data_IF_538706307298
#
_entry.id   IF_538706307298
#
_cell.length_a   1.000
_cell.length_b   1.000
_cell.length_c   1.000
_cell.angle_alpha   90.00
_cell.angle_beta   90.00
_cell.angle_gamma   90.00
#
_symmetry.space_group_name_H-M   'P 1'
#
loop_
_entity.id
_entity.type
_entity.pdbx_description
1 polymer ?
#
# COMPACT_ATOMS: atom_id res chain seq x y z
N UNK A 1 2.47 -20.35 -14.77
CA UNK A 1 2.42 -20.11 -16.13
C UNK A 1 1.28 -20.34 -17.15
N UNK A 2 1.69 -19.68 -18.15
CA UNK A 2 0.63 -18.90 -19.34
C UNK A 2 0.02 -20.52 -19.90
N UNK A 3 -0.97 -21.22 -20.17
CA UNK A 3 -1.32 -21.75 -20.30
C UNK A 3 -0.70 -23.15 -20.13
N UNK A 4 -1.18 -23.17 -18.94
CA UNK A 4 -0.97 -24.68 -18.37
C UNK A 4 -2.20 -26.07 -18.72
N UNK A 5 -1.55 -26.15 -20.18
CA UNK A 5 -1.98 -27.88 -20.68
C UNK A 5 -2.29 -29.29 -19.80
N UNK A 6 -1.04 -28.50 -18.43
CA UNK A 6 -0.96 -29.55 -17.00
C UNK A 6 -2.86 -29.43 -16.24
N UNK A 7 -2.51 -30.42 -15.13
CA UNK A 7 -3.55 -30.40 -14.52
C UNK A 7 -4.27 -29.20 -14.45
N UNK A 8 -3.81 -28.02 -14.06
CA UNK A 8 -4.68 -26.39 -13.37
C UNK A 8 -5.54 -26.12 -14.52
N UNK A 9 -5.03 -26.41 -15.82
CA UNK A 9 -5.99 -25.75 -17.24
C UNK A 9 -7.07 -26.76 -16.91
N UNK A 10 -6.96 -28.28 -17.07
CA UNK A 10 -8.07 -28.88 -16.70
C UNK A 10 -8.96 -28.92 -15.74
N UNK A 11 -8.69 -28.27 -14.20
CA UNK A 11 -9.04 -28.36 -13.42
C UNK A 11 -10.04 -27.17 -13.64
N UNK A 12 -9.28 -26.04 -14.07
CA UNK A 12 -9.92 -24.92 -14.34
C UNK A 12 -11.32 -24.50 -15.30
N UNK A 13 -10.93 -25.29 -16.00
CA UNK A 13 -12.10 -25.75 -17.27
C UNK A 13 -13.08 -26.73 -16.42
N UNK A 14 -13.14 -27.74 -15.38
CA UNK A 14 -13.81 -28.51 -14.82
C UNK A 14 -14.89 -27.53 -14.03
N UNK A 15 -14.27 -26.44 -13.27
CA UNK A 15 -14.70 -25.39 -12.42
C UNK A 15 -15.83 -24.72 -13.30
N UNK A 16 -15.35 -24.27 -14.52
CA UNK A 16 -16.56 -23.04 -15.30
C UNK A 16 -17.64 -23.97 -15.62
N UNK A 17 -17.61 -25.07 -16.04
CA UNK A 17 -18.95 -26.03 -16.49
C UNK A 17 -20.00 -26.22 -15.42
N UNK A 18 -19.64 -26.34 -13.81
CA UNK A 18 -19.83 -26.95 -12.44
C UNK A 18 -20.28 -25.42 -11.76
N UNK A 19 -19.68 -24.42 -12.17
CA UNK A 19 -19.76 -23.03 -10.89
C UNK A 19 -19.98 -21.73 -11.91
N UNK A 20 -21.21 -21.44 -12.61
CA UNK A 20 -21.66 -20.18 -13.48
C UNK A 20 -21.43 -18.94 -12.79
N UNK A 21 -21.30 -18.97 -11.19
CA UNK A 21 -21.29 -17.83 -11.00
C UNK A 21 -19.63 -17.48 -9.89
N UNK A 22 -18.66 -18.41 -10.59
CA UNK A 22 -17.58 -18.49 -10.12
C UNK A 22 -16.82 -16.98 -10.61
N UNK A 23 -15.63 -16.61 -9.70
CA UNK A 23 -14.83 -15.68 -10.15
C UNK A 23 -13.94 -16.03 -10.26
N UNK A 24 -12.61 -16.10 -11.19
CA UNK A 24 -11.49 -16.79 -11.14
C UNK A 24 -10.60 -15.36 -11.17
N UNK A 25 -10.02 -15.64 -10.36
CA UNK A 25 -8.56 -14.37 -10.04
C UNK A 25 -7.05 -15.08 -10.86
N UNK A 26 -6.59 -14.39 -11.47
CA UNK A 26 -5.15 -14.75 -11.66
C UNK A 26 -4.32 -13.54 -11.96
N UNK A 27 -3.05 -14.13 -11.22
CA UNK A 27 -2.10 -13.37 -10.91
C UNK A 27 -0.77 -13.61 -11.53
N UNK A 28 -0.12 -12.93 -12.93
CA UNK A 28 1.28 -13.22 -13.30
C UNK A 28 2.34 -12.60 -12.97
N UNK A 29 3.78 -12.76 -13.47
CA UNK A 29 4.62 -12.09 -13.49
C UNK A 29 4.62 -10.54 -14.30
N UNK A 30 4.37 -11.12 -15.45
CA UNK A 30 4.31 -10.06 -16.74
C UNK A 30 3.25 -9.62 -17.39
N UNK A 31 1.80 -10.46 -16.80
CA UNK A 31 0.45 -10.22 -17.37
C UNK A 31 0.51 -12.14 -17.89
N UNK A 32 -0.62 -12.30 -18.80
CA UNK A 32 -1.29 -13.53 -19.49
C UNK A 32 -1.08 -13.82 -21.56
N UNK A 33 0.35 -12.69 -21.74
CA UNK A 33 0.01 -12.63 -22.96
C UNK A 33 1.14 -11.99 -23.09
N UNK A 34 1.73 -11.85 -24.54
CA UNK A 34 2.98 -11.05 -24.87
C UNK A 34 4.26 -11.73 -24.73
N UNK A 35 5.37 -11.29 -24.85
CA UNK A 35 6.74 -11.80 -25.19
C UNK A 35 7.21 -12.25 -23.97
N UNK A 36 6.79 -12.20 -22.47
CA UNK A 36 7.01 -12.12 -21.31
C UNK A 36 5.84 -13.20 -20.42
N UNK A 37 5.09 -13.82 -21.08
CA UNK A 37 3.98 -14.10 -20.60
C UNK A 37 4.49 -15.58 -19.54
N UNK A 38 5.72 -16.14 -20.39
CA UNK A 38 6.03 -17.77 -19.88
C UNK A 38 7.10 -17.41 -18.72
N UNK A 39 7.39 -16.47 -18.70
CA UNK A 39 8.15 -15.76 -17.64
C UNK A 39 7.72 -16.22 -16.20
N UNK A 40 8.71 -16.56 -15.49
CA UNK A 40 8.68 -17.09 -13.52
C UNK A 40 8.10 -15.33 -13.16
N UNK A 41 7.46 -15.95 -12.21
CA UNK A 41 6.50 -14.42 -11.27
C UNK A 41 7.41 -14.26 -10.66
N UNK A 42 8.95 -13.55 -10.46
CA UNK A 42 9.88 -13.17 -9.13
C UNK A 42 9.44 -11.59 -9.36
N UNK A 43 9.31 -10.90 -7.98
CA UNK A 43 8.89 -9.57 -7.93
C UNK A 43 10.61 -8.69 -7.86
N UNK A 44 11.33 -9.22 -7.60
CA UNK A 44 12.44 -8.61 -7.79
C UNK A 44 13.06 -8.02 -8.95
N UNK A 45 13.08 -9.64 -10.10
CA UNK A 45 13.20 -9.29 -11.22
C UNK A 45 11.96 -8.25 -11.87
N UNK A 46 11.11 -8.25 -11.52
CA UNK A 46 9.57 -7.41 -11.97
C UNK A 46 10.09 -5.69 -11.34
N UNK A 47 10.81 -5.67 -10.53
CA UNK A 47 11.16 -4.42 -9.80
C UNK A 47 12.30 -3.65 -11.01
N UNK A 48 13.18 -4.45 -10.84
CA UNK A 48 14.58 -4.28 -11.37
C UNK A 48 14.18 -3.68 -13.18
N UNK A 49 13.30 -4.36 -13.61
CA UNK A 49 13.06 -4.53 -15.36
C UNK A 49 11.83 -3.33 -15.25
N UNK A 50 11.57 -3.11 -14.60
CA UNK A 50 10.50 -1.94 -14.35
C UNK A 50 11.06 0.02 -13.36
N UNK A 51 12.25 -0.71 -13.49
CA UNK A 51 13.20 0.30 -13.48
C UNK A 51 12.98 1.30 -11.58
N UNK A 52 12.56 0.41 -11.43
CA UNK A 52 11.76 0.95 -9.62
C UNK A 52 13.47 1.01 -8.82
N UNK A 53 14.05 0.44 -9.03
CA UNK A 53 15.39 -0.14 -8.19
C UNK A 53 16.44 1.16 -8.88
N UNK A 54 16.18 1.39 -9.58
CA UNK A 54 16.97 2.50 -10.29
C UNK A 54 16.40 3.97 -10.33
N UNK A 55 15.26 3.94 -9.85
CA UNK A 55 14.20 5.21 -9.03
C UNK A 55 14.00 5.30 -7.85
N UNK A 56 14.94 4.62 -6.94
CA UNK A 56 14.75 5.10 -5.61
C UNK A 56 16.22 5.94 -4.64
N UNK A 57 15.69 7.20 -4.73
CA UNK A 57 16.16 7.96 -3.74
C UNK A 57 17.74 7.30 -2.87
N UNK A 58 18.97 7.88 -3.19
CA UNK A 58 20.26 7.35 -1.85
C UNK A 58 21.14 8.38 -1.93
N UNK A 59 21.91 8.14 -1.07
CA UNK A 59 23.10 8.75 -0.61
C UNK A 59 24.20 8.18 -0.80
N UNK A 60 24.19 7.09 -1.90
CA UNK A 60 25.42 6.69 -2.38
C UNK A 60 24.77 6.45 -3.89
N UNK A 61 25.35 6.13 -5.28
CA UNK A 61 25.17 5.61 -6.50
C UNK A 61 24.55 4.45 -6.75
N UNK A 62 24.17 4.64 -7.75
CA UNK A 62 23.46 3.45 -8.27
C UNK A 62 22.30 2.66 -8.07
N UNK A 63 21.69 1.83 -8.06
CA UNK A 63 20.46 1.17 -8.01
C UNK A 63 20.41 0.63 -6.42
N UNK A 64 18.72 1.00 -5.69
CA UNK A 64 18.91 0.63 -4.62
C UNK A 64 17.84 -0.76 -4.30
N UNK A 65 17.81 -1.86 -3.80
CA UNK A 65 17.38 -2.84 -3.54
C UNK A 65 16.00 -1.88 -2.60
N UNK A 66 15.06 -2.93 -2.92
CA UNK A 66 13.18 -2.08 -2.09
C UNK A 66 13.12 -3.51 -1.56
N UNK A 67 13.13 -3.26 -0.03
CA UNK A 67 12.87 -4.01 0.80
C UNK A 67 11.29 -4.65 1.00
N UNK A 68 10.56 -3.21 0.63
CA UNK A 68 8.94 -3.23 0.09
C UNK A 68 8.74 -4.18 -0.53
N UNK A 69 7.68 -5.25 -0.64
CA UNK A 69 7.18 -6.03 -2.03
C UNK A 69 6.29 -5.22 -2.47
N UNK A 70 6.46 -3.75 -3.05
CA UNK A 70 5.46 -3.10 -3.98
C UNK A 70 4.76 -3.80 -5.01
N UNK A 71 5.35 -4.63 -5.45
CA UNK A 71 4.57 -5.38 -7.06
C UNK A 71 3.58 -6.28 -6.60
N UNK A 72 3.54 -7.16 -5.32
CA UNK A 72 2.97 -8.03 -4.71
C UNK A 72 1.97 -7.25 -4.26
N UNK A 73 1.91 -6.15 -3.47
CA UNK A 73 0.84 -5.56 -2.44
C UNK A 73 0.01 -5.14 -3.33
N UNK A 74 0.60 -4.34 -4.75
CA UNK A 74 -0.16 -3.83 -5.74
C UNK A 74 -0.59 -4.66 -6.35
N UNK A 75 -0.65 -5.44 -7.05
CA UNK A 75 -1.16 -6.90 -7.61
C UNK A 75 -2.06 -7.40 -6.55
N UNK A 76 -1.67 -7.54 -5.41
CA UNK A 76 -2.80 -7.98 -4.57
C UNK A 76 -3.97 -6.90 -4.14
N UNK A 77 -4.03 -5.52 -4.28
CA UNK A 77 -4.66 -4.54 -4.32
C UNK A 77 -5.49 -4.52 -5.63
N UNK A 78 -4.83 -4.90 -6.81
CA UNK A 78 -5.26 -4.86 -8.23
C UNK A 78 -6.88 -6.04 -8.19
N UNK A 79 -5.63 -7.10 -7.41
CA UNK A 79 -7.00 -8.36 -7.60
C UNK A 79 -8.02 -8.05 -6.73
N UNK A 80 -7.81 -7.88 -5.82
CA UNK A 80 -8.97 -7.41 -4.19
C UNK A 80 -9.72 -6.46 -5.20
N UNK A 81 -9.82 -5.58 -5.90
CA UNK A 81 -10.50 -4.45 -6.95
C UNK A 81 -11.04 -4.89 -7.91
N UNK A 82 -10.30 -5.91 -8.45
CA UNK A 82 -11.10 -6.42 -9.84
C UNK A 82 -12.02 -7.51 -9.12
N UNK A 83 -11.45 -8.47 -8.30
CA UNK A 83 -12.92 -9.18 -8.02
C UNK A 83 -14.18 -8.60 -7.32
N UNK A 84 -13.55 -7.40 -6.78
CA UNK A 84 -14.89 -6.23 -6.00
C UNK A 84 -15.78 -6.15 -7.01
N UNK A 85 -15.21 -5.54 -8.32
CA UNK A 85 -15.55 -5.04 -9.65
C UNK A 85 -16.76 -6.29 -10.32
N UNK A 86 -16.13 -7.41 -9.87
CA UNK A 86 -16.43 -8.62 -10.61
C UNK A 86 -17.68 -9.73 -9.97
N UNK A 87 -17.54 -9.27 -8.30
CA UNK A 87 -19.21 -9.42 -7.63
C UNK A 87 -19.86 -8.83 -8.01
N UNK A 88 -19.26 -7.04 -7.96
CA UNK A 88 -20.73 -6.05 -8.50
C UNK A 88 -21.51 -6.63 -9.60
N UNK A 89 -20.76 -6.77 -10.66
CA UNK A 89 -20.62 -7.47 -12.37
C UNK A 89 -22.20 -8.65 -11.76
N UNK A 90 -21.59 -9.49 -11.21
CA UNK A 90 -22.17 -10.95 -10.42
C UNK A 90 -23.63 -10.45 -10.44
N UNK A 91 -24.08 -9.14 -9.76
CA UNK A 91 -25.27 -9.22 -8.84
C UNK A 91 -26.33 -9.20 -9.94
N UNK A 92 -26.16 -8.56 -10.91
CA UNK A 92 -26.70 -7.52 -12.63
C UNK A 92 -26.39 -8.93 -13.43
N UNK A 93 -25.79 -9.72 -13.67
CA UNK A 93 -25.64 -10.76 -14.60
C UNK A 93 -26.31 -12.09 -13.98
N UNK A 94 -25.79 -12.42 -12.77
CA UNK A 94 -25.82 -13.85 -12.33
C UNK A 94 -24.81 -14.57 -12.74
N UNK A 95 -23.74 -14.13 -13.31
CA UNK A 95 -22.84 -15.16 -13.84
C UNK A 95 -21.34 -14.45 -13.45
N UNK A 96 -20.43 -15.26 -12.98
CA UNK A 96 -19.06 -14.82 -12.55
C UNK A 96 -18.02 -14.84 -13.74
N UNK A 97 -16.90 -14.09 -13.66
CA UNK A 97 -15.94 -13.65 -14.47
C UNK A 97 -14.63 -14.12 -14.34
N UNK A 98 -13.76 -14.12 -15.24
CA UNK A 98 -12.00 -13.80 -14.99
C UNK A 98 -11.33 -12.36 -14.69
N UNK A 99 -10.84 -12.59 -13.80
CA UNK A 99 -9.68 -11.17 -13.36
C UNK A 99 -8.33 -11.69 -13.33
N UNK A 100 -8.08 -10.75 -14.15
CA UNK A 100 -6.36 -11.40 -14.14
C UNK A 100 -5.93 -9.49 -13.83
N UNK A 101 -4.43 -9.84 -13.37
CA UNK A 101 -3.43 -8.58 -13.35
C UNK A 101 -2.05 -9.44 -13.11
N UNK A 102 -1.15 -7.90 -13.03
CA UNK A 102 0.36 -8.78 -12.64
C UNK A 102 0.83 -8.25 -11.72
N UNK A 103 2.43 -9.07 -11.14
CA UNK A 103 3.13 -8.07 -10.87
C UNK A 103 4.08 -6.94 -11.14
N UNK A 104 3.87 -6.89 -12.71
CA UNK A 104 4.31 -5.97 -13.51
C UNK A 104 3.18 -5.07 -13.50
N UNK A 105 1.68 -5.21 -13.20
CA UNK A 105 1.16 -3.80 -13.20
C UNK A 105 1.10 -3.41 -11.97
N UNK A 106 1.25 -4.43 -10.61
CA UNK A 106 1.31 -4.01 -9.70
C UNK A 106 2.48 -2.90 -9.13
N UNK A 107 3.68 -3.06 -10.14
CA UNK A 107 4.40 -1.91 -10.10
C UNK A 107 4.69 -0.58 -10.66
N UNK A 108 3.41 -0.86 -11.60
CA UNK A 108 2.71 0.39 -11.84
C UNK A 108 2.43 1.29 -11.48
N UNK A 109 1.82 0.72 -9.50
CA UNK A 109 0.81 1.93 -8.73
C UNK A 109 2.20 2.22 -8.32
N UNK A 110 3.01 2.14 -8.49
CA UNK A 110 4.93 2.44 -7.61
C UNK A 110 5.14 4.21 -8.20
N UNK A 111 4.93 4.37 -9.40
CA UNK A 111 5.68 5.92 -10.09
C UNK A 111 4.51 5.76 -10.99
N UNK A 112 4.26 7.14 -10.97
CA UNK A 112 3.78 7.31 -12.54
C UNK A 112 4.78 7.08 -13.76
N UNK A 113 4.26 6.72 -14.36
CA UNK A 113 4.74 6.41 -15.66
C UNK A 113 4.52 7.10 -16.55
N UNK A 114 4.99 8.52 -17.12
CA UNK A 114 5.08 9.45 -18.03
C UNK A 114 5.44 9.44 -19.17
N UNK A 115 5.34 9.13 -20.33
CA UNK A 115 6.35 9.25 -21.53
C UNK A 115 5.64 10.38 -22.50
N UNK A 116 6.17 11.61 -22.47
CA UNK A 116 5.95 12.54 -23.94
C UNK A 116 7.51 12.82 -24.78
N UNK A 117 6.95 13.21 -25.83
CA UNK A 117 8.17 13.65 -27.04
C UNK A 117 8.79 14.90 -26.23
N UNK A 118 8.06 15.94 -25.61
CA UNK A 118 8.61 16.71 -24.87
C UNK A 118 8.93 16.82 -23.44
N UNK A 119 8.48 15.77 -22.46
CA UNK A 119 8.78 15.28 -21.30
C UNK A 119 9.92 15.19 -21.36
N UNK A 120 10.97 16.14 -20.60
CA UNK A 120 12.13 15.83 -19.77
C UNK A 120 12.15 14.60 -18.87
N UNK A 121 12.82 13.59 -19.18
CA UNK A 121 12.53 12.58 -18.35
C UNK A 121 13.51 13.10 -16.72
N UNK A 122 12.43 13.45 -15.76
CA UNK A 122 12.92 13.64 -14.55
C UNK A 122 13.30 12.41 -14.08
N UNK A 123 14.35 11.86 -14.42
CA UNK A 123 15.41 10.40 -14.07
C UNK A 123 15.23 11.77 -12.54
N UNK A 124 14.83 10.80 -11.58
CA UNK A 124 15.35 10.96 -10.66
C UNK A 124 16.49 10.71 -10.39
N UNK A 125 17.53 11.51 -10.17
CA UNK A 125 18.88 11.78 -10.20
C UNK A 125 19.19 11.12 -8.91
N UNK A 126 20.04 10.02 -8.73
CA UNK A 126 19.72 9.30 -7.18
C UNK A 126 20.62 8.98 -6.58
N UNK A 127 21.72 10.72 -6.43
CA UNK A 127 23.43 10.26 -5.87
C UNK A 127 22.70 11.21 -4.51
N UNK A 128 21.44 11.83 -4.40
CA UNK A 128 21.05 12.74 -2.78
C UNK A 128 19.39 11.80 -2.63
N UNK A 129 19.71 12.10 -1.37
CA UNK A 129 18.06 11.77 -1.22
C UNK A 129 17.43 12.80 -0.16
N UNK A 130 17.92 13.93 -1.05
CA UNK A 130 17.21 15.33 -0.83
C UNK A 130 15.75 15.38 -1.40
N UNK A 131 15.33 14.36 -1.58
CA UNK A 131 13.51 14.39 -1.68
C UNK A 131 12.83 14.94 -2.82
N UNK A 132 12.03 15.69 -2.37
CA UNK A 132 11.25 16.78 -3.28
C UNK A 132 12.07 18.19 -3.23
N UNK A 133 13.20 18.23 -2.67
CA UNK A 133 13.68 19.82 -2.54
C UNK A 133 14.49 20.13 -1.48
N UNK A 134 14.73 21.25 -0.93
CA UNK A 134 16.01 21.34 0.63
C UNK A 134 15.26 21.57 1.64
N UNK A 135 13.83 21.80 2.02
CA UNK A 135 13.06 21.91 2.80
C UNK A 135 12.68 20.51 3.02
N UNK A 136 12.00 19.49 1.94
CA UNK A 136 11.60 18.72 1.73
C UNK A 136 12.28 17.39 1.46
N UNK A 137 13.07 16.47 2.42
CA UNK A 137 14.19 15.48 2.68
C UNK A 137 14.08 15.11 4.14
N UNK A 138 14.71 14.49 4.55
CA UNK A 138 14.92 13.71 5.42
C UNK A 138 16.58 14.09 5.94
N UNK A 139 16.86 14.48 7.28
CA UNK A 139 17.93 15.02 8.06
C UNK A 139 18.32 14.37 9.06
N UNK A 140 19.86 14.46 9.47
CA UNK A 140 20.28 13.68 10.45
C UNK A 140 20.17 15.05 11.71
N UNK A 141 19.90 14.86 12.96
CA UNK A 141 20.03 15.39 14.20
C UNK A 141 21.17 15.81 14.89
N UNK A 142 21.66 16.41 15.89
CA UNK A 142 22.65 16.33 16.56
C UNK A 142 22.95 14.66 17.33
N UNK A 143 21.71 14.27 17.98
CA UNK A 143 21.76 13.17 18.23
C UNK A 143 21.85 11.70 17.71
N UNK A 144 21.96 12.06 16.08
CA UNK A 144 22.17 11.24 15.26
C UNK A 144 20.74 10.73 14.71
N UNK A 145 19.56 10.90 15.14
CA UNK A 145 18.55 10.20 14.74
C UNK A 145 18.07 11.16 13.62
N UNK A 146 16.78 11.18 12.99
CA UNK A 146 16.54 11.68 11.81
C UNK A 146 14.85 12.14 11.96
N UNK A 147 15.11 13.42 11.00
CA UNK A 147 13.53 14.02 10.93
C UNK A 147 13.46 14.11 9.41
N UNK A 148 12.06 13.71 8.93
CA UNK A 148 11.34 14.45 7.54
C UNK A 148 11.21 15.87 7.32
N UNK A 149 11.18 16.75 6.51
CA UNK A 149 11.16 18.23 6.66
C UNK A 149 9.87 17.91 5.35
N UNK A 150 8.56 17.80 5.57
CA UNK A 150 7.24 18.15 4.91
C UNK A 150 7.30 19.43 3.99
N UNK A 151 7.98 20.68 3.88
CA UNK A 151 7.58 21.79 3.44
C UNK A 151 7.38 21.90 1.64
N UNK A 152 6.04 21.62 1.12
CA UNK A 152 5.82 21.47 -0.15
C UNK A 152 5.61 22.92 -0.94
N UNK A 153 5.63 23.79 -0.13
CA UNK A 153 4.97 25.49 -0.54
C UNK A 153 6.16 26.27 0.10
N UNK A 154 6.06 27.59 -0.45
CA UNK A 154 6.91 28.28 -0.25
C UNK A 154 6.58 29.33 1.77
N UNK A 155 5.33 28.82 1.49
CA UNK A 155 5.03 29.29 3.00
C UNK A 155 5.56 28.46 4.52
N UNK A 156 5.60 27.60 4.46
CA UNK A 156 6.47 26.24 5.02
C UNK A 156 8.01 26.49 4.44
N UNK A 157 8.56 26.92 3.77
CA UNK A 157 9.71 27.18 3.88
C UNK A 157 10.62 28.31 4.62
N UNK A 158 9.44 29.52 4.59
CA UNK A 158 9.85 30.53 5.31
C UNK A 158 9.88 30.29 6.53
N UNK A 159 8.33 29.62 7.05
CA UNK A 159 8.40 29.23 8.63
C UNK A 159 9.73 28.37 9.39
N UNK A 160 9.99 27.01 8.84
CA UNK A 160 10.99 26.25 8.93
C UNK A 160 12.20 27.48 9.05
N UNK A 161 13.05 28.24 7.65
CA UNK A 161 14.05 28.71 7.64
C UNK A 161 13.76 29.97 8.72
N UNK A 162 12.75 30.77 9.36
CA UNK A 162 12.79 31.91 10.19
C UNK A 162 13.12 30.51 11.71
N UNK A 163 12.58 29.56 12.00
CA UNK A 163 12.85 28.81 12.90
C UNK A 163 14.21 28.11 12.93
N UNK A 164 14.71 27.82 11.86
CA UNK A 164 16.47 27.47 11.73
C UNK A 164 17.02 28.62 11.63
N UNK A 165 16.76 30.07 12.07
CA UNK A 165 17.68 31.00 12.01
C UNK A 165 18.31 31.17 10.37
N UNK A 166 17.73 30.91 9.47
CA UNK A 166 18.22 31.44 8.21
C UNK A 166 17.67 32.18 6.93
N UNK A 167 16.57 32.87 7.79
CA UNK A 167 15.71 33.65 6.99
C UNK A 167 16.42 34.55 6.00
N UNK A 168 17.73 35.30 6.37
CA UNK A 168 18.12 36.45 5.77
C UNK A 168 18.81 35.68 4.32
N UNK A 169 19.44 34.02 4.65
CA UNK A 169 20.15 33.26 3.89
C UNK A 169 19.04 33.26 2.55
N UNK A 170 17.85 33.15 3.34
CA UNK A 170 16.72 32.64 1.82
C UNK A 170 16.92 33.68 0.79
N UNK A 171 17.03 34.90 1.43
CA UNK A 171 17.04 36.49 0.32
C UNK A 171 18.09 36.11 -0.74
N UNK A 172 18.34 35.41 -0.84
CA UNK A 172 19.55 34.87 -2.24
C UNK A 172 18.25 34.84 -3.42
N UNK A 173 18.73 35.76 -4.32
CA UNK A 173 17.76 35.50 -5.40
C UNK A 173 18.31 33.95 -6.22
N UNK A 174 19.20 33.27 -5.91
CA UNK A 174 19.53 31.81 -6.54
C UNK A 174 18.29 30.83 -5.95
N UNK A 175 17.87 31.04 -4.87
CA UNK A 175 17.39 30.20 -3.70
C UNK A 175 15.54 29.96 -4.24
N UNK A 176 15.57 31.47 -5.00
CA UNK A 176 13.98 31.71 -5.30
C UNK A 176 13.18 31.44 -4.12
N UNK A 177 12.15 30.53 -4.37
CA UNK A 177 11.47 30.62 -3.01
C UNK A 177 11.78 29.32 -2.35
N UNK A 178 12.76 28.81 -2.36
CA UNK A 178 13.66 27.61 -1.36
C UNK A 178 13.00 26.62 -1.79
N UNK A 179 12.23 26.37 -2.53
CA UNK A 179 11.53 25.05 -3.35
C UNK A 179 12.44 24.47 -4.54
N UNK A 180 12.50 25.40 -5.49
CA UNK A 180 12.95 25.28 -6.72
C UNK A 180 14.16 26.30 -7.20
N UNK A 181 15.04 26.06 -6.04
CA UNK A 181 16.43 26.93 -6.77
C UNK A 181 16.80 26.80 -8.20
N UNK A 182 16.81 28.20 -8.44
CA UNK A 182 17.40 28.42 -10.30
C UNK A 182 18.21 27.49 -10.59
N UNK A 183 19.23 26.83 -10.50
CA UNK A 183 20.25 25.94 -10.64
C UNK A 183 20.36 24.52 -9.60
N UNK A 184 21.10 23.78 -9.88
CA UNK A 184 21.12 22.44 -9.07
C UNK A 184 22.73 22.71 -8.33
N UNK A 185 23.24 23.66 -8.28
CA UNK A 185 24.26 24.17 -7.55
C UNK A 185 23.44 25.16 -6.57
N UNK A 186 23.35 25.93 -6.22
CA UNK A 186 22.06 26.77 -5.73
C UNK A 186 21.35 25.88 -4.77
N UNK A 187 20.65 24.88 -5.00
CA UNK A 187 20.22 23.57 -4.57
C UNK A 187 20.62 22.71 -4.08
N UNK A 188 21.86 22.27 -4.05
CA UNK A 188 23.03 21.25 -3.14
C UNK A 188 23.11 22.63 -2.09
N UNK A 189 23.60 23.77 -2.83
CA UNK A 189 23.90 24.66 -1.31
C UNK A 189 22.97 24.96 -0.39
N UNK A 190 21.64 25.47 -0.80
CA UNK A 190 20.42 25.09 0.51
C UNK A 190 20.16 24.32 0.94
N UNK A 191 20.48 22.70 0.16
CA UNK A 191 20.43 21.42 0.83
C UNK A 191 21.22 21.38 2.05
N UNK A 192 22.48 21.39 1.95
CA UNK A 192 23.66 21.54 2.90
C UNK A 192 23.39 22.64 4.16
N UNK A 193 23.00 23.70 3.31
CA UNK A 193 22.52 25.27 4.92
C UNK A 193 21.30 24.30 5.84
N UNK A 194 20.51 23.98 5.50
CA UNK A 194 19.50 23.15 5.68
C UNK A 194 20.18 21.88 6.39
N UNK A 195 20.78 20.82 6.11
CA UNK A 195 21.37 19.70 6.96
C UNK A 195 22.40 20.21 8.03
N UNK A 196 22.93 21.01 7.86
CA UNK A 196 24.02 22.29 8.61
C UNK A 196 23.01 22.19 9.98
N UNK A 197 22.15 23.25 9.70
CA UNK A 197 21.02 23.77 10.58
C UNK A 197 21.13 22.57 11.51
N UNK A 198 20.15 21.76 11.38
CA UNK A 198 19.63 20.25 11.74
C UNK A 198 20.72 19.62 12.57
N UNK A 199 21.59 19.84 12.33
CA UNK A 199 22.76 19.17 12.91
C UNK A 199 23.31 19.62 14.48
N UNK A 200 22.15 21.28 14.36
CA UNK A 200 22.65 22.09 15.61
C UNK A 200 21.78 21.43 16.87
N UNK A 201 20.62 20.86 16.44
CA UNK A 201 19.90 20.53 18.24
C UNK A 201 19.91 18.74 17.85
N UNK A 202 19.30 18.53 19.19
CA UNK A 202 18.39 17.31 18.62
C UNK A 202 17.47 16.68 18.27
N UNK A 203 16.69 15.40 17.47
CA UNK A 203 15.24 15.46 16.72
C UNK A 203 14.21 15.73 17.77
N UNK A 204 14.54 15.58 19.19
CA UNK A 204 12.78 15.88 20.20
C UNK A 204 13.19 17.52 19.81
N UNK A 205 13.86 18.26 20.04
CA UNK A 205 14.19 19.95 19.96
C UNK A 205 13.45 20.21 19.47
N UNK A 206 13.79 19.90 17.91
CA UNK A 206 13.57 20.00 16.43
C UNK A 206 11.85 19.98 16.29
N UNK A 207 11.49 19.26 16.15
CA UNK A 207 10.10 18.35 16.74
C UNK A 207 9.01 19.64 17.57
N UNK A 208 9.36 19.85 18.70
CA UNK A 208 8.89 20.97 18.92
C UNK A 208 8.81 22.31 18.67
N UNK A 209 9.73 22.83 18.10
CA UNK A 209 10.29 23.96 17.38
C UNK A 209 9.45 24.08 16.34
N UNK A 210 9.48 22.89 15.36
CA UNK A 210 8.70 23.12 14.08
C UNK A 210 7.00 22.47 14.33
N UNK A 211 6.89 21.90 15.35
CA UNK A 211 5.29 22.00 15.43
C UNK A 211 5.24 22.97 16.56
N UNK A 212 5.35 24.04 17.29
CA UNK A 212 5.26 24.97 17.43
C UNK A 212 5.12 26.03 16.51
N UNK A 213 5.41 25.87 15.51
CA UNK A 213 5.46 27.13 14.21
C UNK A 213 4.93 26.39 13.11
N UNK A 214 4.05 25.55 13.31
CA UNK A 214 3.39 24.80 12.10
C UNK A 214 4.36 24.28 10.90
N UNK A 215 5.27 23.94 11.11
CA UNK A 215 6.36 23.54 10.09
C UNK A 215 5.98 21.96 9.95
N UNK A 216 5.81 21.53 8.67
CA UNK A 216 5.09 20.01 8.85
C UNK A 216 6.46 18.79 8.90
N UNK A 217 6.54 18.42 9.85
CA UNK A 217 8.11 17.47 10.32
C UNK A 217 7.77 16.30 11.18
N UNK A 218 8.41 15.18 10.85
CA UNK A 218 7.82 14.01 11.50
C UNK A 218 9.49 13.23 11.81
N UNK A 219 9.33 12.45 13.19
CA UNK A 219 10.62 11.94 13.61
C UNK A 219 10.73 10.64 12.30
N UNK A 220 11.81 10.15 11.71
CA UNK A 220 11.68 9.07 10.79
C UNK A 220 12.04 7.35 11.45
N UNK A 221 11.34 7.34 12.31
CA UNK A 221 11.41 5.85 13.16
C UNK A 221 11.50 5.02 12.39
N UNK A 222 11.51 3.33 12.88
CA UNK A 222 11.60 2.48 12.52
C UNK A 222 10.06 1.67 12.57
N UNK A 223 9.74 0.92 11.65
CA UNK A 223 8.14 -0.09 11.66
C UNK A 223 8.05 -0.75 12.87
N UNK A 224 9.02 -1.14 13.98
CA UNK A 224 8.85 -1.58 15.35
C UNK A 224 8.27 -0.49 15.88
N UNK A 225 8.70 0.45 15.91
CA UNK A 225 8.71 2.01 17.22
C UNK A 225 7.08 2.58 16.45
N UNK A 226 6.53 2.66 14.85
CA UNK A 226 5.57 3.07 14.30
C UNK A 226 4.48 1.79 14.99
N UNK A 227 4.49 0.48 15.12
CA UNK A 227 3.16 -0.12 15.79
C UNK A 227 2.64 0.21 17.18
N UNK A 228 3.58 1.09 17.94
CA UNK A 228 3.70 2.06 19.24
C UNK A 228 2.67 3.44 19.04
N UNK A 229 3.01 3.74 17.68
CA UNK A 229 2.54 4.94 17.71
C UNK A 229 1.24 5.64 18.58
N UNK A 230 1.00 6.41 18.95
CA UNK A 230 -0.34 6.66 19.49
C UNK A 230 -1.60 7.21 18.64
N UNK A 231 -1.16 7.10 17.50
CA UNK A 231 -2.45 6.97 16.64
C UNK A 231 -3.02 5.77 15.90
N UNK A 232 -1.62 5.26 15.56
CA UNK A 232 -1.69 3.83 15.37
C UNK A 232 -2.58 2.98 16.45
N UNK A 233 -2.17 3.03 17.59
CA UNK A 233 -3.18 2.36 18.89
C UNK A 233 -4.45 2.68 18.77
N UNK A 234 -4.45 4.28 18.66
CA UNK A 234 -5.98 4.91 18.90
C UNK A 234 -7.12 4.61 18.00
N UNK A 235 -6.32 3.70 16.92
CA UNK A 235 -7.35 3.87 15.26
C UNK A 235 -6.98 2.09 15.12
N UNK A 236 -7.02 1.40 16.52
CA UNK A 236 -7.07 0.46 16.12
C UNK A 236 -5.89 -0.56 14.99
N UNK A 237 -5.42 0.03 14.59
CA UNK A 237 -4.24 -0.39 12.95
C UNK A 237 -3.10 -0.88 13.78
N UNK A 238 -3.09 -1.11 14.89
CA UNK A 238 -2.51 -2.90 15.50
C UNK A 238 -3.48 -3.41 16.40
N UNK A 239 -3.06 -4.69 16.05
CA UNK A 239 -3.40 -5.61 17.05
C UNK A 239 -2.19 -6.40 17.96
N UNK A 240 -2.96 -7.20 19.03
CA UNK A 240 -2.71 -8.30 19.43
C UNK A 240 -2.74 -9.41 19.47
N UNK A 241 -2.65 -10.40 18.97
CA UNK A 241 -2.45 -12.18 19.13
C UNK A 241 -1.86 -13.09 19.77
N UNK A 242 -2.29 -14.10 19.78
CA UNK A 242 -1.20 -14.79 20.79
C UNK A 242 -1.05 -15.96 19.55
N UNK A 243 0.26 -15.92 18.90
CA UNK A 243 0.64 -16.90 18.00
C UNK A 243 1.33 -17.90 18.39
N UNK A 244 0.71 -19.15 17.65
CA UNK A 244 1.23 -20.48 18.37
C UNK A 244 2.70 -20.76 18.39
N UNK A 245 3.61 -19.89 17.61
CA UNK A 245 4.95 -20.44 17.19
C UNK A 245 6.23 -19.19 17.82
N UNK A 246 5.07 -18.02 18.01
CA UNK A 246 5.60 -16.55 18.71
C UNK A 246 5.22 -16.06 20.06
N UNK A 247 4.21 -16.61 20.51
CA UNK A 247 3.58 -15.79 21.36
C UNK A 247 2.75 -14.79 21.69
N UNK A 248 2.42 -13.84 22.31
CA UNK A 248 2.27 -12.42 22.19
C UNK A 248 2.93 -11.58 20.98
N UNK A 249 2.06 -11.65 20.29
CA UNK A 249 2.75 -10.92 18.79
C UNK A 249 1.61 -9.83 18.89
N UNK A 250 1.94 -8.90 18.21
CA UNK A 250 1.35 -7.56 17.69
C UNK A 250 1.65 -7.46 15.79
N UNK A 251 0.82 -7.25 15.53
CA UNK A 251 0.66 -6.98 14.26
C UNK A 251 -0.47 -5.75 13.69
N UNK A 252 -0.30 -5.42 12.49
CA UNK A 252 -1.14 -4.68 11.60
C UNK A 252 -2.76 -5.20 11.88
N UNK A 253 -3.50 -4.42 12.65
CA UNK A 253 -4.93 -4.46 12.19
C UNK A 253 -5.84 -4.29 11.18
N UNK A 254 -6.76 -3.76 11.32
CA UNK A 254 -7.80 -4.32 9.75
C UNK A 254 -7.77 -2.80 8.99
N UNK A 255 -7.02 -2.00 8.44
CA UNK A 255 -7.04 -0.57 7.76
C UNK A 255 -8.38 0.11 7.04
N UNK A 256 -9.18 -1.05 7.14
CA UNK A 256 -10.64 -0.52 6.45
C UNK A 256 -11.75 -0.64 7.43
N UNK A 257 -12.01 0.15 7.91
CA UNK A 257 -13.12 0.66 9.12
C UNK A 257 -14.45 0.65 7.90
N UNK A 258 -15.35 -0.31 7.82
CA UNK A 258 -17.06 -0.35 7.59
C UNK A 258 -17.95 -0.25 8.79
N UNK A 259 -18.85 0.39 8.70
CA UNK A 259 -19.47 1.32 9.65
C UNK A 259 -20.43 0.04 9.91
N UNK A 260 -20.89 -0.75 9.44
CA UNK A 260 -21.90 -1.73 9.34
C UNK A 260 -21.61 -3.29 9.52
N UNK A 261 -20.41 -3.43 9.09
CA UNK A 261 -19.51 -4.61 8.76
C UNK A 261 -18.41 -4.65 9.14
N UNK A 262 -17.62 -4.63 10.27
CA UNK A 262 -16.63 -4.16 10.46
C UNK A 262 -15.54 -5.19 10.41
N UNK A 263 -14.28 -5.39 9.83
CA UNK A 263 -13.80 -6.71 9.34
C UNK A 263 -13.05 -6.76 10.95
N UNK A 264 -13.07 -8.22 10.95
CA UNK A 264 -12.20 -8.83 12.02
C UNK A 264 -11.54 -9.65 12.29
N UNK A 265 -10.36 -9.91 12.72
CA UNK A 265 -9.23 -10.78 12.53
C UNK A 265 -9.80 -12.37 13.56
N UNK A 266 -9.62 -13.19 12.61
CA UNK A 266 -10.32 -14.79 13.60
C UNK A 266 -9.44 -14.96 14.84
N UNK A 267 -8.24 -15.21 14.27
CA UNK A 267 -6.98 -15.76 15.18
C UNK A 267 -5.87 -15.84 14.32
N UNK A 268 -4.88 -16.67 15.11
CA UNK A 268 -3.54 -16.70 14.54
C UNK A 268 -3.30 -17.45 13.62
N UNK A 269 -2.71 -17.75 12.37
CA UNK A 269 -2.47 -18.77 11.64
C UNK A 269 -2.67 -19.95 12.27
N UNK A 270 -2.98 -20.95 11.33
CA UNK A 270 -2.98 -22.09 11.99
C UNK A 270 -0.92 -22.79 11.90
N UNK A 271 -1.15 -23.48 13.04
CA UNK A 271 0.38 -23.91 13.77
C UNK A 271 0.80 -25.20 12.29
N UNK A 272 0.29 -25.76 11.93
CA UNK A 272 0.37 -26.37 10.63
C UNK A 272 -0.54 -26.40 9.47
N UNK A 273 -0.18 -26.74 8.42
CA UNK A 273 -0.94 -26.66 7.31
C UNK A 273 -2.14 -27.40 7.08
N UNK A 274 -3.56 -26.82 6.71
CA UNK A 274 -4.48 -27.36 7.38
C UNK A 274 -4.57 -28.64 5.84
N UNK A 275 -5.05 -29.67 6.77
CA UNK A 275 -5.12 -31.14 5.61
C UNK A 275 -6.31 -30.99 4.71
N UNK A 276 -5.75 -31.63 3.70
CA UNK A 276 -7.11 -31.10 2.68
C UNK A 276 -8.33 -32.08 2.96
N UNK A 277 -7.93 -33.51 3.68
CA UNK A 277 -9.28 -34.10 4.33
C UNK A 277 -9.61 -33.24 5.66
N UNK A 278 -9.09 -32.87 6.21
CA UNK A 278 -9.79 -31.48 7.19
C UNK A 278 -10.60 -30.65 6.58
N UNK A 279 -10.22 -30.25 5.38
CA UNK A 279 -11.01 -29.00 4.67
C UNK A 279 -12.32 -29.70 3.97
N UNK A 280 -11.82 -31.44 3.67
CA UNK A 280 -12.88 -32.11 2.82
C UNK A 280 -14.04 -32.47 3.73
N UNK A 281 -13.90 -32.45 4.89
CA UNK A 281 -14.40 -33.06 5.96
C UNK A 281 -15.16 -32.05 6.29
N UNK A 282 -15.02 -30.80 6.54
CA UNK A 282 -15.56 -29.38 7.18
C UNK A 282 -16.75 -29.35 5.90
N UNK A 283 -16.56 -29.09 4.94
CA UNK A 283 -17.14 -28.65 3.37
C UNK A 283 -18.43 -30.09 3.44
N UNK A 284 -18.32 -30.95 3.96
CA UNK A 284 -19.15 -32.25 3.99
C UNK A 284 -20.29 -32.16 5.25
N UNK A 285 -19.37 -31.52 6.38
CA UNK A 285 -20.71 -31.07 7.56
C UNK A 285 -21.45 -29.81 7.50
N UNK A 286 -21.06 -28.57 6.48
CA UNK A 286 -21.96 -28.11 6.07
C UNK A 286 -23.24 -28.51 5.23
N UNK A 287 -23.25 -29.19 4.77
CA UNK A 287 -24.50 -29.67 3.58
C UNK A 287 -25.22 -30.12 4.17
N UNK A 288 -25.10 -30.21 5.58
CA UNK A 288 -26.09 -31.60 5.87
C UNK A 288 -27.18 -30.63 7.25
N UNK A 289 -26.88 -29.24 7.54
CA UNK A 289 -27.14 -28.34 7.95
C UNK A 289 -28.15 -27.46 7.85
N UNK A 290 -28.90 -27.28 6.27
CA UNK A 290 -29.14 -26.55 5.37
C UNK A 290 -30.56 -27.28 4.80
N UNK A 291 -31.14 -27.99 4.57
CA UNK A 291 -31.72 -28.76 3.77
C UNK A 291 -33.56 -28.87 4.57
N UNK A 292 -33.58 -28.70 5.83
CA UNK A 292 -34.70 -28.80 6.54
C UNK A 292 -35.72 -28.08 7.67
N UNK A 293 -34.66 -27.27 8.00
CA UNK A 293 -35.38 -25.94 9.03
C UNK A 293 -35.92 -24.49 8.35
N UNK A 294 -35.41 -24.74 6.60
CA UNK A 294 -36.21 -23.15 5.99
C UNK A 294 -37.36 -23.76 5.46
N UNK A 295 -37.74 -24.81 5.52
CA UNK A 295 -38.95 -25.17 4.45
C UNK A 295 -40.40 -24.85 5.38
N UNK A 296 -40.24 -25.05 6.78
CA UNK A 296 -41.39 -24.71 7.60
C UNK A 296 -41.59 -22.97 8.12
N UNK A 297 -40.54 -22.41 7.98
CA UNK A 297 -40.75 -21.15 8.21
C UNK A 297 -41.18 -20.32 6.93
N UNK A 298 -40.94 -20.45 6.28
CA UNK A 298 -41.54 -19.95 4.92
C UNK A 298 -42.90 -19.70 4.40
N UNK A 299 -43.62 -21.16 4.69
CA UNK A 299 -45.36 -21.45 4.96
C UNK A 299 -46.08 -20.58 5.19
N UNK A 300 -45.50 -20.40 6.88
CA UNK A 300 -46.38 -19.50 7.57
C UNK A 300 -46.35 -18.08 7.32
N UNK A 301 -45.37 -17.41 7.08
CA UNK A 301 -44.98 -16.13 6.58
C UNK A 301 -45.75 -15.31 5.53
N UNK A 302 -46.65 -16.50 4.05
CA UNK A 302 -46.92 -16.01 3.40
C UNK A 302 -48.79 -15.96 3.15
N UNK A 303 -49.38 -16.09 4.97
CA UNK A 303 -50.97 -16.10 4.83
C UNK A 303 -50.98 -14.50 5.12
N UNK A 304 -49.84 -13.78 5.74
CA UNK A 304 -50.36 -12.28 6.81
C UNK A 304 -50.30 -11.48 6.01
N UNK A 305 -49.51 -11.15 4.55
CA UNK A 305 -49.92 -10.11 4.16
C UNK A 305 -50.93 -9.90 2.89
N UNK A 306 -51.63 -10.55 3.11
CA UNK A 306 -52.70 -9.28 2.79
C UNK A 306 -54.07 -9.05 3.30
N UNK A 307 -53.63 -7.96 3.95
CA UNK A 307 -54.88 -6.72 4.08
C UNK A 307 -54.25 -5.43 4.76
N UNK A 308 -53.56 -4.63 4.04
CA UNK A 308 -53.75 -2.96 4.55
C UNK A 308 -53.75 -2.03 3.61
N UNK A 309 -54.80 -0.88 3.76
CA UNK A 309 -55.27 0.00 2.75
C UNK A 309 -54.45 1.29 2.90
N UNK A 310 -53.88 1.71 1.56
CA UNK A 310 -53.60 2.95 1.04
C UNK A 310 -54.64 4.06 1.50
N UNK A 311 -54.02 4.96 3.01
CA UNK A 311 -54.66 6.48 2.94
C UNK A 311 -53.38 7.64 3.24
N UNK A 312 -53.55 8.49 3.07
CA UNK A 312 -52.98 9.71 4.04
C UNK A 312 -51.42 10.48 3.31
#
# INVERSE_FOLDING_TARGET
>A
PPDSTGSAGALLNGLKWNSPRLIHCSITGYGQVGPLAGEPADPDLVLARMGVLASQPSFRDGPIHVMHPVANVGAGLLAAIGIVAALYQREETGRGTKVETSLMAGALLYSPRVRADKLQSRSFRMSSPQGGGPFYSVFECADGEWLQLGCIHSGFVDLAAAVMGIAHEMTDPEFGDGRMPQNEEARLRLFNMVADVMKTRPAAEWQELFEAADVPSARSGTAQEALNDPQILYNDMAMELDDPVFGKTTLAGVPIRLSKTPGRVRGPRPAQAVGLDDVLDSLSSSDVAGSDEQQEQDGAARDDMKSLPLAG
#
